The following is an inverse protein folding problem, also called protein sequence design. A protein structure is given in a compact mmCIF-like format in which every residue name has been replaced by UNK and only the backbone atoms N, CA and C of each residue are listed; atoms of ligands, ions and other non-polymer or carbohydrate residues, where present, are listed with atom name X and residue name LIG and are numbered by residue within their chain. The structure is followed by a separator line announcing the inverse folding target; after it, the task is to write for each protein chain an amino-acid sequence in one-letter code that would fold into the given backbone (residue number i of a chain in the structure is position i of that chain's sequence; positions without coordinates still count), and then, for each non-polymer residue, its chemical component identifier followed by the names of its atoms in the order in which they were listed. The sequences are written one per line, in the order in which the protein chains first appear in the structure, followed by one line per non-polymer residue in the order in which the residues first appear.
data_IF_431358140893
#
_entry.id   IF_431358140893
#
_cell.length_a   1.000
_cell.length_b   1.000
_cell.length_c   1.000
_cell.angle_alpha   90.00
_cell.angle_beta   90.00
_cell.angle_gamma   90.00
#
_symmetry.space_group_name_H-M   'P 1'
#
loop_
_entity.id
_entity.type
_entity.pdbx_description
1 polymer ?
#
# COMPACT_ATOMS: atom_id res chain seq x y z
N UNK A 1 -1.10 -9.47 -6.93
CA UNK A 1 -1.41 -9.25 -5.65
C UNK A 1 -0.99 -7.78 -5.72
N UNK A 2 -1.41 -7.16 -4.53
CA UNK A 2 -1.53 -5.51 -4.15
C UNK A 2 -1.18 -5.56 -3.07
N UNK A 3 -0.04 -4.90 -2.50
CA UNK A 3 0.16 -5.08 -0.95
C UNK A 3 -0.37 -2.92 -0.61
N UNK A 4 -0.71 -2.88 0.48
CA UNK A 4 -1.00 -1.84 0.92
C UNK A 4 0.16 -1.20 1.52
N UNK A 5 -0.22 0.39 1.34
CA UNK A 5 0.61 1.28 2.24
C UNK A 5 -0.09 1.98 3.01
N UNK A 6 0.79 2.04 4.02
CA UNK A 6 0.21 3.13 5.43
C UNK A 6 -0.31 4.93 4.94
N UNK A 7 -0.41 5.62 5.69
CA UNK A 7 -1.04 7.02 5.74
C UNK A 7 -0.37 7.70 6.19
N UNK A 8 0.34 9.16 5.35
CA UNK A 8 0.92 9.98 5.72
C UNK A 8 0.31 10.24 7.17
N UNK A 9 1.68 11.43 7.99
CA UNK A 9 1.33 12.04 9.01
C UNK A 9 1.76 13.31 8.48
N UNK A 10 0.95 14.34 9.24
CA UNK A 10 1.26 15.70 9.28
C UNK A 10 1.73 16.63 10.66
N UNK A 11 0.70 16.32 11.39
CA UNK A 11 1.31 17.40 13.07
C UNK A 11 1.35 16.57 14.17
N UNK A 12 2.65 16.56 14.17
CA UNK A 12 3.12 15.52 15.46
C UNK A 12 2.22 16.04 16.97
N UNK A 13 1.60 16.95 17.19
CA UNK A 13 0.93 17.14 18.21
C UNK A 13 -0.37 16.64 18.20
N UNK A 14 -0.96 15.81 16.99
CA UNK A 14 -2.50 15.17 17.09
C UNK A 14 -2.13 14.03 17.85
N UNK A 15 -1.41 13.19 17.99
CA UNK A 15 -0.95 12.38 19.05
C UNK A 15 -2.08 10.91 18.50
N UNK A 16 -2.77 10.92 17.25
CA UNK A 16 -2.88 9.53 16.58
C UNK A 16 -1.98 9.53 15.47
N UNK A 17 -1.55 8.28 15.87
CA UNK A 17 -0.80 7.29 14.76
C UNK A 17 -1.26 7.12 13.74
N UNK A 18 -0.74 7.61 12.26
CA UNK A 18 -1.33 7.31 10.94
C UNK A 18 -1.85 5.54 11.06
N UNK A 19 -2.52 5.39 10.00
CA UNK A 19 -3.21 4.18 9.72
C UNK A 19 -2.06 3.50 8.87
N UNK A 20 -1.50 2.18 9.12
CA UNK A 20 -0.75 1.50 8.25
C UNK A 20 -1.79 0.72 7.27
N UNK A 21 -0.95 -0.07 6.40
CA UNK A 21 -1.54 -0.79 5.71
C UNK A 21 -1.71 -2.21 6.03
N UNK A 22 -3.26 -2.40 5.87
CA UNK A 22 -3.91 -3.41 6.36
C UNK A 22 -4.22 -5.03 5.06
N UNK A 23 -4.62 -6.13 5.77
CA UNK A 23 -4.77 -6.97 4.79
C UNK A 23 -6.46 -6.65 3.95
N UNK A 24 -8.02 -7.18 4.61
CA UNK A 24 -8.65 -6.80 3.64
C UNK A 24 -9.48 -5.22 4.07
N UNK A 25 -8.61 -4.55 5.13
CA UNK A 25 -9.30 -3.19 5.36
C UNK A 25 -7.59 -2.59 6.14
N UNK A 26 -7.55 -1.49 5.61
CA UNK A 26 -6.53 -0.52 5.98
C UNK A 26 -6.60 0.13 7.45
N UNK A 27 -5.91 0.02 8.48
CA UNK A 27 -5.88 0.65 9.52
C UNK A 27 -6.39 2.23 9.70
N UNK A 28 -7.22 2.59 10.38
CA UNK A 28 -7.59 3.68 10.40
C UNK A 28 -6.81 4.78 11.04
N UNK A 29 -6.31 5.66 10.94
CA UNK A 29 -5.43 7.33 11.32
C UNK A 29 -6.96 8.18 12.22
N UNK A 30 -6.52 9.15 12.18
CA UNK A 30 -7.64 9.77 12.56
C UNK A 30 -8.85 9.45 11.20
N UNK A 31 -8.29 9.88 9.62
CA UNK A 31 -9.06 9.09 8.86
C UNK A 31 -9.32 7.37 8.68
N UNK A 32 -10.26 7.00 7.71
CA UNK A 32 -10.54 5.58 7.84
C UNK A 32 -9.74 5.10 6.51
N UNK A 33 -9.47 3.59 6.46
CA UNK A 33 -8.71 3.36 5.88
C UNK A 33 -9.16 2.72 4.58
N UNK A 34 -8.73 1.95 3.62
CA UNK A 34 -9.08 1.32 2.56
C UNK A 34 -9.92 -0.07 2.38
N UNK A 35 -10.66 -0.78 1.90
CA UNK A 35 -11.31 -1.58 1.95
C UNK A 35 -11.41 -2.42 0.74
N UNK A 36 -11.63 -3.77 0.56
CA UNK A 36 -12.06 -4.08 -0.89
C UNK A 36 -13.13 -3.70 -1.94
N UNK A 37 -13.87 -2.84 -1.50
CA UNK A 37 -14.57 -2.29 -2.39
C UNK A 37 -14.30 -0.96 -2.65
N UNK A 38 -14.01 0.19 -1.48
CA UNK A 38 -13.92 1.18 -1.72
C UNK A 38 -13.16 1.79 -1.17
N UNK A 39 -12.30 2.90 -1.20
CA UNK A 39 -11.48 3.81 -1.05
C UNK A 39 -12.22 4.47 0.81
N UNK A 40 -11.45 4.86 1.68
CA UNK A 40 -12.13 5.66 2.83
C UNK A 40 -12.18 6.84 2.81
N UNK A 41 -13.54 7.79 3.51
CA UNK A 41 -13.89 8.77 3.51
C UNK A 41 -12.45 9.41 3.91
N UNK A 42 -12.15 10.72 4.04
CA UNK A 42 -11.54 11.61 4.13
C UNK A 42 -11.36 13.09 3.35
N UNK A 43 -10.60 13.95 3.57
CA UNK A 43 -10.49 15.67 3.10
C UNK A 43 -10.77 14.92 1.31
N UNK A 44 -10.08 13.98 1.16
CA UNK A 44 -9.30 13.65 -0.36
C UNK A 44 -10.02 11.85 -0.01
N UNK A 45 -10.79 11.22 -0.81
CA UNK A 45 -11.19 10.07 -0.59
C UNK A 45 -9.64 9.20 -1.03
N UNK A 46 -9.65 7.93 -0.91
CA UNK A 46 -8.98 6.65 -1.42
C UNK A 46 -9.55 6.47 -2.44
N UNK A 47 -8.86 5.75 -3.74
CA UNK A 47 -9.71 5.09 -4.67
C UNK A 47 -9.07 3.85 -5.09
N UNK A 48 -9.36 3.60 -5.82
CA UNK A 48 -8.47 2.12 -6.62
C UNK A 48 -7.54 2.32 -7.04
N UNK A 49 -6.20 1.77 -6.35
CA UNK A 49 -4.76 1.59 -6.24
C UNK A 49 -4.06 3.05 -5.87
N UNK A 50 -5.07 4.03 -5.13
CA UNK A 50 -4.40 5.74 -5.30
C UNK A 50 -4.99 5.80 -3.74
N UNK A 51 -4.23 6.36 -3.26
CA UNK A 51 -4.50 7.15 -1.39
C UNK A 51 -5.35 8.21 -1.82
N UNK A 52 -6.13 8.83 -0.76
CA UNK A 52 -6.62 10.21 -0.69
C UNK A 52 -5.98 11.28 -0.39
N UNK A 53 -5.39 12.34 -1.17
CA UNK A 53 -4.71 13.20 -1.22
C UNK A 53 -4.98 14.24 -2.16
N UNK A 54 -4.24 15.83 -1.86
CA UNK A 54 -4.16 17.07 -3.10
C UNK A 54 -3.10 17.92 -3.03
N UNK A 55 -1.77 17.49 -3.58
CA UNK A 55 -0.18 17.81 -4.36
C UNK A 55 -0.61 19.06 -4.37
N UNK A 56 -1.69 20.26 -4.98
CA UNK A 56 -1.74 21.05 -5.04
C UNK A 56 -2.70 21.77 -4.08
N UNK A 57 -2.95 21.58 -2.61
CA UNK A 57 -3.41 22.31 -2.13
C UNK A 57 -2.64 23.27 -1.77
N UNK A 58 -2.82 24.86 -1.15
CA UNK A 58 -2.46 25.80 -0.90
C UNK A 58 -3.35 26.22 0.04
N UNK A 59 -2.22 26.92 1.06
CA UNK A 59 -3.75 27.76 2.23
C UNK A 59 -3.60 29.35 1.31
N UNK A 60 -4.64 30.27 1.85
CA UNK A 60 -5.02 31.24 1.15
C UNK A 60 -3.85 31.96 0.61
N UNK A 61 -2.70 32.44 1.56
CA UNK A 61 -1.26 32.83 1.39
C UNK A 61 -0.38 32.13 -0.19
N UNK A 62 -0.77 31.20 -0.63
CA UNK A 62 -0.39 30.42 -1.49
C UNK A 62 0.74 29.21 -1.06
N UNK A 63 0.56 29.40 0.41
CA UNK A 63 1.63 28.28 0.80
C UNK A 63 1.45 26.49 0.84
N UNK A 64 2.25 25.71 0.77
CA UNK A 64 1.67 24.38 1.12
C UNK A 64 0.78 24.14 1.91
N UNK A 65 -0.43 23.96 1.74
CA UNK A 65 -1.07 23.08 3.04
C UNK A 65 -1.33 21.58 2.61
N UNK A 66 -0.80 20.93 3.62
CA UNK A 66 -0.43 19.86 3.83
C UNK A 66 -1.96 19.44 4.67
N UNK A 67 -2.26 18.32 3.59
CA UNK A 67 -3.43 17.16 4.70
C UNK A 67 -2.25 15.74 4.53
N UNK A 68 -2.05 15.04 5.63
CA UNK A 68 -1.58 13.82 5.32
C UNK A 68 -2.16 13.33 4.64
N UNK A 69 -1.57 12.39 3.40
CA UNK A 69 -2.15 11.89 1.82
C UNK A 69 -2.32 10.28 2.73
N UNK A 70 -3.78 10.04 2.25
CA UNK A 70 -3.73 8.24 2.63
C UNK A 70 -2.89 7.34 2.03
N UNK A 71 -2.75 6.37 2.37
CA UNK A 71 -1.95 5.14 1.78
C UNK A 71 -2.52 4.52 0.86
N UNK A 72 -1.67 4.37 -0.24
CA UNK A 72 -2.27 3.62 -1.51
C UNK A 72 -2.10 1.89 -1.04
N UNK A 73 -2.99 1.42 -2.28
CA UNK A 73 -2.98 -0.17 -1.89
C UNK A 73 -3.73 -0.81 -3.21
N UNK A 74 -5.04 -1.96 -2.91
CA UNK A 74 -5.90 -2.18 -3.72
C UNK A 74 -7.15 -1.09 -3.98
N UNK A 75 -7.96 -0.50 -2.39
CA UNK A 75 -8.48 0.70 -2.63
C UNK A 75 -6.94 1.71 -1.29
N UNK A 76 -7.20 2.66 -1.82
CA UNK A 76 -6.37 3.24 -0.76
C UNK A 76 -7.26 3.83 0.39
N UNK A 77 -6.93 4.52 1.52
CA UNK A 77 -7.29 5.50 2.96
C UNK A 77 -7.38 6.76 2.29
N UNK A 78 -8.22 7.57 2.90
CA UNK A 78 -8.60 8.81 3.07
C UNK A 78 -7.46 9.56 3.83
N UNK A 79 -7.25 11.05 3.09
CA UNK A 79 -6.02 11.71 3.53
C UNK A 79 -7.04 12.56 4.71
N UNK A 80 -6.68 13.43 5.52
CA UNK A 80 -6.83 14.09 6.59
C UNK A 80 -7.84 15.02 6.17
N UNK A 81 -8.96 15.90 7.29
CA UNK A 81 -9.39 16.79 6.89
C UNK A 81 -8.92 17.78 7.26
N UNK A 82 -8.30 17.89 8.40
CA UNK A 82 -7.46 19.36 8.44
C UNK A 82 -5.96 19.12 8.76
N UNK A 83 -5.10 20.20 8.84
CA UNK A 83 -3.58 20.32 9.44
C UNK A 83 -3.48 19.45 11.01
N UNK A 84 -4.41 19.68 11.81
CA UNK A 84 -4.38 19.85 12.98
C UNK A 84 -4.61 18.57 13.45
N UNK A 85 -5.85 17.71 12.23
CA UNK A 85 -6.06 16.33 12.01
C UNK A 85 -4.88 15.20 11.50
N UNK A 86 -3.45 15.12 11.43
CA UNK A 86 -2.63 14.82 10.61
C UNK A 86 -2.20 13.91 10.66
N UNK A 87 -3.23 12.81 10.80
CA UNK A 87 -2.89 11.16 10.56
C UNK A 87 -3.77 10.76 9.00
N UNK A 88 -3.52 9.76 8.39
CA UNK A 88 -4.21 9.72 7.34
C UNK A 88 -4.82 7.76 7.29
N UNK A 89 -5.63 7.69 6.68
CA UNK A 89 -5.61 6.21 6.99
C UNK A 89 -4.94 5.25 5.61
N UNK A 90 -4.80 3.91 5.93
CA UNK A 90 -3.82 3.13 5.38
C UNK A 90 -4.50 2.53 4.40
N UNK A 91 -4.02 2.04 3.32
CA UNK A 91 -4.81 1.38 2.08
C UNK A 91 -5.40 -0.47 2.76
N UNK A 92 -6.11 -1.07 1.45
CA UNK A 92 -6.33 -2.53 1.90
C UNK A 92 -5.07 -3.31 0.47
N UNK A 93 -4.88 -4.24 1.00
CA UNK A 93 -4.23 -5.36 -0.01
C UNK A 93 -4.66 -6.03 -0.55
N UNK A 94 -4.67 -7.10 -1.57
CA UNK A 94 -5.44 -7.88 -2.25
C UNK A 94 -4.17 -9.25 -3.03
N UNK A 95 -4.52 -10.25 -2.42
CA UNK A 95 -4.00 -11.34 -3.47
C UNK A 95 -5.15 -12.32 -3.98
N UNK A 96 -4.71 -12.79 -5.36
CA UNK A 96 -5.88 -14.03 -5.87
C UNK A 96 -5.87 -14.54 -5.36
N UNK A 97 -7.01 -14.87 -5.18
CA UNK A 97 -7.62 -16.55 -4.05
C UNK A 97 -7.27 -16.10 -2.36
N UNK A 98 -7.31 -15.03 -1.73
CA UNK A 98 -7.24 -15.07 -0.39
C UNK A 98 -8.94 -14.64 -0.31
N UNK A 99 -9.83 -15.55 1.06
CA UNK A 99 -10.85 -15.16 1.07
C UNK A 99 -11.29 -13.57 1.40
N UNK A 100 -12.41 -13.52 1.36
CA UNK A 100 -12.40 -11.96 1.49
C UNK A 100 -11.78 -10.94 0.48
N UNK A 101 -11.09 -11.39 -0.56
CA UNK A 101 -10.43 -10.03 -1.64
C UNK A 101 -12.06 -10.23 -2.48
N UNK A 102 -11.48 -8.83 -3.40
CA UNK A 102 -12.63 -9.18 -4.48
C UNK A 102 -11.70 -8.77 -5.74
N UNK A 103 -11.59 -9.52 -6.94
CA UNK A 103 -10.87 -9.41 -7.68
C UNK A 103 -11.69 -7.93 -8.92
N UNK A 104 -11.04 -7.09 -9.64
CA UNK A 104 -11.18 -6.31 -11.01
C UNK A 104 -11.51 -7.33 -11.79
N UNK A 105 -13.21 -6.45 -12.77
CA UNK A 105 -13.35 -7.59 -13.38
C UNK A 105 -12.34 -7.61 -14.90
N UNK A 106 -12.25 -8.38 -15.65
CA UNK A 106 -11.86 -8.39 -17.13
C UNK A 106 -11.88 -7.18 -17.76
N UNK A 107 -12.85 -6.40 -17.73
CA UNK A 107 -13.43 -4.91 -18.30
C UNK A 107 -13.59 -3.86 -17.60
N UNK A 108 -12.77 -3.90 -16.53
CA UNK A 108 -12.48 -2.83 -15.17
C UNK A 108 -11.87 -1.60 -16.60
N UNK A 109 -12.40 -0.89 -15.91
CA UNK A 109 -11.94 0.80 -16.32
C UNK A 109 -12.15 2.02 -15.66
N UNK A 110 -10.90 3.01 -15.24
CA UNK A 110 -10.81 3.80 -14.60
C UNK A 110 -12.37 4.69 -13.98
N UNK A 111 -13.03 4.66 -15.60
CA UNK A 111 -14.12 5.56 -15.89
C UNK A 111 -15.19 4.73 -15.93
N UNK A 112 -15.24 3.11 -15.84
CA UNK A 112 -16.36 2.22 -15.33
C UNK A 112 -15.87 1.58 -14.67
N UNK A 113 -15.64 1.28 -13.69
CA UNK A 113 -14.58 0.40 -12.32
C UNK A 113 -15.71 -0.69 -11.79
N UNK A 114 -15.45 -1.99 -12.18
CA UNK A 114 -16.12 -3.33 -12.13
C UNK A 114 -15.40 -4.38 -11.59
N UNK A 115 -15.81 -4.90 -10.57
CA UNK A 115 -15.42 -5.80 -9.84
C UNK A 115 -16.27 -7.19 -9.87
N UNK A 116 -15.95 -8.23 -9.77
CA UNK A 116 -15.52 -9.52 -9.65
C UNK A 116 -16.98 -10.04 -9.50
N UNK A 117 -18.20 -10.64 -9.73
CA UNK A 117 -19.18 -10.99 -9.28
C UNK A 117 -19.37 -12.49 -9.32
N UNK A 118 -18.22 -13.62 -9.62
CA UNK A 118 -17.85 -14.71 -9.33
C UNK A 118 -18.32 -15.35 -7.97
N UNK A 119 -18.60 -16.63 -8.03
CA UNK A 119 -18.75 -17.68 -7.07
C UNK A 119 -17.98 -16.90 -5.59
N UNK A 120 -16.02 -17.34 -6.51
CA UNK A 120 -15.27 -16.79 -5.55
C UNK A 120 -14.81 -15.39 -6.30
N UNK A 121 -15.30 -14.09 -5.65
CA UNK A 121 -14.83 -13.29 -6.00
C UNK A 121 -13.21 -12.84 -6.14
N UNK A 122 -12.47 -13.48 -5.34
CA UNK A 122 -11.34 -13.10 -4.77
C UNK A 122 -10.38 -13.48 -5.74
N UNK A 123 -11.08 -14.13 -7.11
CA UNK A 123 -9.68 -14.81 -7.96
C UNK A 123 -9.71 -14.04 -9.15
N UNK A 124 -8.65 -13.33 -9.76
CA UNK A 124 -8.26 -12.67 -10.73
C UNK A 124 -8.70 -13.33 -12.28
N UNK A 125 -9.04 -12.50 -12.88
CA UNK A 125 -10.08 -12.38 -13.98
C UNK A 125 -9.51 -13.40 -14.75
N UNK A 126 -7.40 -13.74 -15.23
CA UNK A 126 -7.08 -14.68 -15.56
C UNK A 126 -7.31 -15.83 -14.87
N UNK A 127 -7.92 -16.45 -14.04
CA UNK A 127 -8.16 -17.57 -13.35
C UNK A 127 -7.21 -18.02 -12.51
N UNK A 128 -6.13 -17.22 -12.88
CA UNK A 128 -4.67 -17.32 -12.01
C UNK A 128 -4.50 -16.88 -10.40
N UNK A 129 -4.48 -18.00 -9.39
CA UNK A 129 -5.06 -17.37 -8.37
C UNK A 129 -3.30 -18.39 -7.13
N UNK A 130 -2.80 -18.00 -6.43
CA UNK A 130 -2.25 -18.26 -5.09
C UNK A 130 -2.76 -19.20 -4.48
N UNK A 131 -2.16 -20.70 -4.12
CA UNK A 131 -2.50 -21.90 -2.84
C UNK A 131 -2.02 -21.13 -1.54
N UNK A 132 -2.92 -21.21 -0.41
CA UNK A 132 -2.56 -21.17 0.85
C UNK A 132 -2.27 -19.35 1.02
N UNK A 133 -3.07 -18.60 0.30
CA UNK A 133 -2.51 -17.07 0.33
C UNK A 133 -2.18 -16.81 1.88
N UNK A 134 -1.72 -16.06 2.14
CA UNK A 134 -1.19 -15.29 3.59
C UNK A 134 -0.96 -14.02 3.36
N UNK A 135 -2.44 -12.70 3.85
CA UNK A 135 -1.63 -11.64 4.00
C UNK A 135 -1.51 -10.89 5.40
N UNK A 136 -0.33 -10.61 5.46
CA UNK A 136 0.23 -9.48 7.15
C UNK A 136 -0.15 -8.34 6.24
N UNK A 137 -0.54 -7.79 7.75
CA UNK A 137 -1.01 -6.34 8.15
C UNK A 137 0.28 -5.77 8.58
N UNK A 138 0.79 -4.09 8.50
CA UNK A 138 1.00 -3.60 8.90
C UNK A 138 1.38 -3.21 10.65
N UNK A 139 0.69 -3.95 11.05
CA UNK A 139 1.04 -3.60 13.09
C UNK A 139 1.43 -5.07 13.24
N UNK A 140 1.17 -6.61 12.17
CA UNK A 140 2.03 -7.30 12.52
C UNK A 140 3.12 -8.01 11.81
N UNK A 141 4.01 -8.28 12.92
CA UNK A 141 5.09 -8.49 12.54
C UNK A 141 5.72 -9.81 11.05
N UNK A 142 6.55 -8.66 10.31
CA UNK A 142 6.87 -9.46 8.89
C UNK A 142 8.26 -9.83 8.52
N UNK A 143 8.45 -10.71 7.62
CA UNK A 143 9.60 -10.62 7.14
C UNK A 143 10.39 -9.45 6.56
N UNK A 144 11.61 -9.32 7.41
CA UNK A 144 12.30 -8.17 6.56
C UNK A 144 12.66 -8.53 4.89
N UNK A 145 12.86 -7.76 3.80
CA UNK A 145 12.72 -8.02 2.34
C UNK A 145 14.27 -7.92 2.53
N UNK A 146 15.46 -7.60 3.57
CA UNK A 146 16.80 -7.80 3.21
C UNK A 146 17.29 -9.93 3.68
N UNK A 147 17.32 -10.03 2.84
CA UNK A 147 18.30 -11.67 2.77
C UNK A 147 19.01 -11.22 3.92
N UNK A 148 20.17 -10.28 5.00
CA UNK A 148 21.12 -10.25 5.23
C UNK A 148 20.48 -10.00 6.89
N UNK A 149 18.50 -9.47 6.80
CA UNK A 149 18.63 -9.68 8.39
C UNK A 149 17.19 -10.26 8.78
N UNK A 150 17.62 -11.04 9.50
CA UNK A 150 16.12 -12.18 10.35
C UNK A 150 15.49 -11.39 10.79
N UNK A 151 14.98 -10.13 11.34
CA UNK A 151 14.59 -9.03 12.09
C UNK A 151 13.43 -8.88 11.36
N UNK A 152 12.21 -9.73 12.38
CA UNK A 152 10.90 -9.08 11.79
C UNK A 152 10.81 -7.23 12.10
N UNK A 153 10.14 -6.96 11.20
CA UNK A 153 9.65 -5.33 10.89
C UNK A 153 8.00 -5.52 11.78
N UNK A 154 7.68 -4.44 11.71
CA UNK A 154 6.58 -3.79 11.65
C UNK A 154 6.28 -2.67 10.85
N UNK A 155 5.56 -2.89 9.87
CA UNK A 155 4.87 -2.17 8.38
C UNK A 155 6.86 -2.32 7.76
N UNK A 156 6.92 -1.70 6.76
CA UNK A 156 7.95 -0.98 5.75
C UNK A 156 8.40 0.47 5.72
N UNK A 157 9.24 0.96 6.45
CA UNK A 157 9.33 2.34 6.43
C UNK A 157 10.05 2.59 4.84
N UNK A 158 9.91 3.39 3.68
CA UNK A 158 10.47 3.69 2.73
C UNK A 158 9.53 3.29 1.53
N UNK A 159 10.29 2.16 0.41
CA UNK A 159 9.84 2.32 -0.70
C UNK A 159 9.26 0.48 -0.07
N UNK A 160 8.06 0.50 -1.54
CA UNK A 160 7.37 -0.91 -0.95
C UNK A 160 8.65 -2.30 -2.07
N UNK A 161 8.52 -3.02 -1.54
CA UNK A 161 9.12 -4.48 -2.02
C UNK A 161 8.56 -5.55 -2.59
N UNK A 162 8.74 -6.05 -3.54
CA UNK A 162 8.50 -7.43 -4.16
C UNK A 162 9.64 -8.63 -3.57
N UNK A 163 9.30 -9.64 -3.49
CA UNK A 163 9.86 -10.89 -3.38
C UNK A 163 9.06 -11.93 -3.72
N UNK A 164 9.70 -12.67 -4.97
CA UNK A 164 8.90 -13.54 -5.89
C UNK A 164 10.29 -14.55 -5.55
N UNK A 165 10.30 -15.62 -4.81
CA UNK A 165 10.84 -16.78 -4.93
C UNK A 165 9.72 -18.22 -5.20
N UNK A 166 10.71 -19.00 -5.63
CA UNK A 166 9.92 -20.84 -5.95
C UNK A 166 10.63 -21.45 -4.82
N UNK A 167 9.60 -21.60 -4.18
CA UNK A 167 9.71 -22.77 -3.23
C UNK A 167 9.62 -24.23 -3.79
N UNK A 168 10.89 -24.75 -3.39
CA UNK A 168 10.84 -26.53 -4.01
C UNK A 168 10.47 -27.24 -2.20
N UNK A 169 9.37 -27.60 -2.79
CA UNK A 169 8.93 -28.08 -1.83
C UNK A 169 9.40 -29.96 -1.73
N UNK A 170 10.38 -29.91 -1.16
CA UNK A 170 11.50 -31.39 -0.62
C UNK A 170 10.01 -32.29 0.46
N UNK A 171 9.97 -33.51 0.06
CA UNK A 171 9.10 -34.56 1.24
C UNK A 171 9.70 -34.30 2.66
N UNK A 172 9.11 -34.72 3.68
CA UNK A 172 9.35 -34.37 4.99
C UNK A 172 10.57 -34.92 5.24
N UNK A 173 11.20 -34.34 6.17
CA UNK A 173 10.45 -33.02 7.39
C UNK A 173 10.63 -31.83 6.26
N UNK A 174 9.45 -31.12 6.33
CA UNK A 174 8.85 -29.47 5.35
C UNK A 174 10.28 -28.80 5.04
N UNK A 175 10.89 -28.75 4.82
CA UNK A 175 12.12 -27.57 4.24
C UNK A 175 12.05 -27.20 3.20
N UNK A 176 11.11 -26.09 3.13
CA UNK A 176 11.23 -25.05 2.07
C UNK A 176 12.81 -24.53 2.17
N UNK A 177 13.52 -24.63 0.37
CA UNK A 177 14.48 -23.61 0.57
C UNK A 177 14.12 -22.77 -0.45
N UNK A 178 13.75 -21.24 0.13
CA UNK A 178 13.69 -20.45 -0.51
C UNK A 178 14.87 -19.96 -1.91
N UNK A 179 14.39 -20.04 -3.63
CA UNK A 179 15.69 -19.39 -4.39
C UNK A 179 15.16 -18.52 -4.65
N UNK A 180 15.26 -16.90 -4.27
CA UNK A 180 15.00 -15.43 -4.55
C UNK A 180 15.35 -16.01 -6.36
N UNK A 181 14.17 -15.62 -7.07
CA UNK A 181 14.63 -15.42 -8.46
C UNK A 181 14.97 -13.95 -8.58
N UNK A 182 15.94 -13.86 -9.25
CA UNK A 182 17.28 -12.46 -9.40
C UNK A 182 16.20 -11.24 -10.10
N UNK A 183 14.89 -10.98 -10.02
CA UNK A 183 14.27 -9.81 -10.90
C UNK A 183 14.13 -8.61 -9.51
N UNK A 184 14.84 -7.84 -9.48
CA UNK A 184 14.29 -6.75 -9.05
C UNK A 184 13.37 -5.75 -9.94
N UNK A 185 11.99 -6.39 -9.38
CA UNK A 185 11.15 -5.95 -9.86
C UNK A 185 10.75 -4.33 -9.92
N UNK A 186 11.33 -3.16 -10.63
CA UNK A 186 11.35 -1.73 -10.23
C UNK A 186 9.37 -1.51 -10.13
N UNK A 187 9.32 -2.03 -8.84
CA UNK A 187 7.23 -1.35 -8.45
C UNK A 187 7.65 0.18 -8.40
N UNK A 188 7.80 0.84 -10.07
CA UNK A 188 7.22 2.77 -9.74
C UNK A 188 5.88 2.72 -9.97
N UNK A 189 5.65 3.10 -9.22
CA UNK A 189 3.80 3.87 -8.67
C UNK A 189 4.50 5.45 -10.06
N UNK A 190 3.26 5.35 -10.57
CA UNK A 190 3.50 6.28 -11.46
C UNK A 190 3.04 7.69 -11.34
N UNK A 191 4.51 7.98 -10.24
CA UNK A 191 4.62 9.35 -9.67
C UNK A 191 4.00 10.48 -11.06
N UNK A 192 3.39 11.19 -11.15
CA UNK A 192 2.99 12.59 -11.63
C UNK A 192 3.99 13.50 -11.31
N UNK A 193 5.05 13.74 -11.54
CA UNK A 193 6.38 14.49 -10.90
C UNK A 193 6.20 15.95 -10.98
N UNK A 194 5.15 16.65 -9.52
CA UNK A 194 4.86 18.19 -10.19
C UNK A 194 6.10 18.68 -9.63
N UNK A 195 6.40 19.77 -10.46
CA UNK A 195 7.58 20.64 -10.97
C UNK A 195 7.88 21.21 -9.34
N UNK A 196 8.85 20.42 -8.59
CA UNK A 196 10.03 21.23 -7.37
C UNK A 196 10.17 20.26 -6.58
N UNK A 197 11.30 19.46 -6.27
CA UNK A 197 12.40 18.79 -5.62
C UNK A 197 12.53 19.52 -4.73
N UNK A 198 12.14 18.97 -3.39
CA UNK A 198 13.42 19.47 -2.17
C UNK A 198 14.53 18.96 -2.13
N UNK A 199 15.63 19.55 -1.35
CA UNK A 199 16.60 19.26 -1.42
C UNK A 199 17.08 17.89 -0.03
N UNK A 200 15.88 17.62 0.78
CA UNK A 200 15.65 16.23 1.33
C UNK A 200 15.24 15.12 0.03
N UNK A 201 14.33 15.23 -0.55
CA UNK A 201 13.86 14.32 -1.59
C UNK A 201 15.50 14.17 -3.08
N UNK A 202 16.47 15.17 -3.28
CA UNK A 202 17.61 15.05 -4.08
C UNK A 202 18.54 14.48 -3.53
N UNK A 203 18.46 14.58 -1.59
CA UNK A 203 19.21 13.59 -0.66
C UNK A 203 19.57 12.69 -0.85
N UNK A 204 17.90 11.79 -0.65
CA UNK A 204 17.18 10.37 -0.56
C UNK A 204 17.79 10.11 -1.98
N UNK A 205 17.50 10.41 -3.37
CA UNK A 205 17.82 9.99 -4.59
C UNK A 205 19.50 9.02 -4.38
N UNK A 206 20.26 10.27 -4.12
CA UNK A 206 21.89 10.60 -4.05
C UNK A 206 22.19 9.32 -3.03
N UNK A 207 22.08 9.52 -1.61
CA UNK A 207 22.23 7.94 -0.51
C UNK A 207 21.82 6.49 -1.31
N UNK A 208 20.79 6.71 -2.15
CA UNK A 208 20.51 5.48 -2.90
C UNK A 208 21.41 5.28 -3.62
N UNK A 209 21.75 6.42 -4.88
CA UNK A 209 22.79 6.10 -5.74
C UNK A 209 24.50 5.54 -5.36
N UNK A 210 24.68 5.62 -4.40
CA UNK A 210 26.20 5.54 -3.66
C UNK A 210 26.40 4.16 -2.77
N UNK A 211 24.67 3.26 -2.39
CA UNK A 211 24.93 1.95 -1.85
C UNK A 211 24.78 1.09 -2.98
#
# INVERSE_FOLDING_TARGET
MVAAGGGGYDYAGSGTIAGSGGCLKGFDGNEKGGNQTSGDDGYYKGNFGLGGGNGERLFYYGTPDGNAGGGGGYFGGGSAFTVDMGSAGGGSSYISGFPGCISVDKNYTQNNPKFSTAEDPSIHYSGIKFENPVIIDGRSPMPTPSLNSTIPEYGHIGNGHVIISTAEKFGYPYFSRITAIPYKVKCSIPLKVGRNFDVFFTLSIVYLSLG
#
